data_IF_484336792237
#
_entry.id   IF_484336792237
#
_cell.length_a   1.000
_cell.length_b   1.000
_cell.length_c   1.000
_cell.angle_alpha   90.00
_cell.angle_beta   90.00
_cell.angle_gamma   90.00
#
_symmetry.space_group_name_H-M   'P 1'
#
loop_
_entity.id
_entity.type
_entity.pdbx_description
1 polymer ?
#
# COMPACT_ATOMS: atom_id res chain seq x y z
N UNK A 1 -0.80 17.59 -25.74
CA UNK A 1 -0.09 16.48 -25.26
C UNK A 1 -1.17 15.87 -24.29
N UNK A 2 -1.19 14.33 -25.19
CA UNK A 2 -2.60 13.50 -24.46
C UNK A 2 -1.88 13.42 -23.09
N UNK A 3 -3.20 13.54 -22.06
CA UNK A 3 -3.10 13.33 -20.60
C UNK A 3 -3.51 11.79 -20.43
N UNK A 4 -2.66 10.80 -20.35
CA UNK A 4 -2.99 9.61 -20.34
C UNK A 4 -3.42 9.22 -19.11
N UNK A 5 -4.74 8.55 -18.89
CA UNK A 5 -5.47 8.74 -17.74
C UNK A 5 -5.18 6.98 -16.46
N UNK A 6 -3.82 7.00 -16.48
CA UNK A 6 -3.11 6.03 -15.47
C UNK A 6 -4.08 6.24 -13.94
N UNK A 7 -3.71 4.65 -13.59
CA UNK A 7 -4.08 4.86 -12.01
C UNK A 7 -2.80 5.05 -11.28
N UNK A 8 -3.24 6.24 -9.97
CA UNK A 8 -2.00 6.20 -8.75
C UNK A 8 -2.25 5.40 -8.03
N UNK A 9 -0.76 4.55 -7.60
CA UNK A 9 -0.88 3.97 -6.51
C UNK A 9 0.21 4.31 -5.23
N UNK A 10 -0.30 4.86 -4.52
CA UNK A 10 0.58 5.34 -2.80
C UNK A 10 1.14 4.52 -2.25
N UNK A 11 2.19 4.66 -1.60
CA UNK A 11 2.66 3.19 -0.49
C UNK A 11 3.14 4.17 0.27
N UNK A 12 2.82 3.36 1.26
CA UNK A 12 3.95 4.45 2.59
C UNK A 12 4.72 3.34 2.95
N UNK A 13 5.95 3.87 2.41
CA UNK A 13 7.25 3.22 2.75
C UNK A 13 7.89 3.55 3.53
N UNK A 14 8.45 2.95 4.60
CA UNK A 14 8.75 3.13 5.82
C UNK A 14 10.57 3.80 5.32
N UNK A 15 10.77 5.03 4.88
CA UNK A 15 12.09 5.91 4.94
C UNK A 15 11.76 6.87 4.14
N UNK A 16 10.68 8.51 4.92
CA UNK A 16 10.89 9.48 4.85
C UNK A 16 12.24 10.14 4.43
N UNK A 17 12.91 9.85 6.02
CA UNK A 17 14.77 9.98 5.45
C UNK A 17 15.43 9.21 6.20
N UNK A 18 16.25 8.75 5.91
CA UNK A 18 17.63 8.30 6.73
C UNK A 18 18.96 8.81 6.63
N UNK A 19 19.21 8.98 7.36
CA UNK A 19 21.32 9.65 7.07
C UNK A 19 21.78 7.98 7.85
N UNK A 20 23.12 7.58 7.08
CA UNK A 20 23.88 6.77 7.38
C UNK A 20 25.05 7.44 8.42
N UNK A 21 24.79 6.68 9.71
CA UNK A 21 25.61 7.44 10.83
C UNK A 21 26.72 5.91 10.36
N UNK A 22 27.68 6.42 9.80
CA UNK A 22 29.04 5.28 9.46
C UNK A 22 28.19 4.38 8.66
N UNK A 23 28.15 3.03 8.93
CA UNK A 23 27.38 2.25 7.95
C UNK A 23 25.63 1.47 9.19
N UNK A 24 25.41 2.47 9.61
CA UNK A 24 24.40 2.16 10.35
C UNK A 24 23.45 3.15 9.78
N UNK A 25 22.04 3.13 9.68
CA UNK A 25 20.81 3.95 9.26
C UNK A 25 20.64 5.03 10.74
N UNK A 26 20.19 5.58 10.48
CA UNK A 26 19.83 6.48 11.66
C UNK A 26 18.75 7.19 11.14
N UNK A 27 17.74 7.33 11.77
CA UNK A 27 16.29 8.01 11.49
C UNK A 27 15.41 8.86 12.54
N UNK A 28 16.59 9.48 13.08
CA UNK A 28 16.03 10.20 14.31
C UNK A 28 15.71 11.70 13.68
N UNK A 29 15.74 12.42 12.50
CA UNK A 29 14.78 13.21 11.35
C UNK A 29 13.86 12.44 11.25
N UNK A 30 13.50 11.74 11.07
CA UNK A 30 12.68 10.98 10.35
C UNK A 30 11.07 11.13 10.78
N UNK A 31 10.11 11.72 10.53
CA UNK A 31 8.41 11.98 11.23
C UNK A 31 8.05 10.83 12.31
N UNK A 32 7.76 11.02 12.88
CA UNK A 32 7.16 9.81 13.65
C UNK A 32 6.40 9.28 13.52
N UNK A 33 5.87 7.76 13.58
CA UNK A 33 5.26 7.06 13.10
C UNK A 33 3.67 7.56 13.24
N UNK A 34 3.15 7.92 14.30
CA UNK A 34 2.18 8.76 14.55
C UNK A 34 1.52 9.69 13.10
N UNK A 35 2.85 10.88 13.67
CA UNK A 35 2.15 11.81 12.32
C UNK A 35 2.34 11.24 11.26
N UNK A 36 3.31 10.56 10.90
CA UNK A 36 3.50 10.27 9.18
C UNK A 36 2.20 9.08 8.52
N UNK A 37 1.71 8.58 9.87
CA UNK A 37 0.08 8.00 9.91
C UNK A 37 -0.86 9.42 8.88
N UNK A 38 -0.98 9.89 10.25
CA UNK A 38 -2.16 11.12 10.01
C UNK A 38 -1.51 12.11 8.23
N UNK A 39 -0.12 12.07 8.10
CA UNK A 39 0.26 12.80 6.91
C UNK A 39 0.04 11.93 5.75
N UNK A 40 0.43 11.16 6.18
CA UNK A 40 -0.12 9.93 4.62
C UNK A 40 -1.35 9.72 4.30
N UNK A 41 -2.34 9.65 5.17
CA UNK A 41 -3.53 9.58 5.27
C UNK A 41 -4.53 11.06 4.22
N UNK A 42 -4.12 11.74 5.16
CA UNK A 42 -3.84 13.50 4.59
C UNK A 42 -3.85 13.48 3.15
N UNK A 43 -2.34 12.81 2.31
CA UNK A 43 -1.81 13.03 1.38
C UNK A 43 -2.93 12.10 0.38
N UNK A 44 -2.89 10.76 0.89
CA UNK A 44 -3.71 9.87 -0.24
C UNK A 44 -5.07 11.04 -0.56
N UNK A 45 -6.02 11.49 0.50
CA UNK A 45 -7.28 12.27 0.19
C UNK A 45 -6.52 13.53 -0.72
N UNK A 46 -5.82 14.48 -0.51
CA UNK A 46 -5.53 15.55 -1.45
C UNK A 46 -5.11 14.92 -2.54
N UNK A 47 -4.64 13.75 -3.05
CA UNK A 47 -4.53 13.21 -4.66
C UNK A 47 -5.86 12.55 -5.31
N UNK A 48 -6.40 12.20 -4.31
CA UNK A 48 -8.27 11.75 -4.68
C UNK A 48 -8.85 12.78 -5.12
N UNK A 49 -8.85 14.23 -4.23
CA UNK A 49 -9.26 15.33 -4.46
C UNK A 49 -8.73 16.01 -5.75
N UNK A 50 -7.29 15.71 -6.31
CA UNK A 50 -7.00 16.63 -7.59
C UNK A 50 -6.51 15.73 -8.16
N UNK A 51 -7.05 14.88 -8.72
CA UNK A 51 -6.66 13.86 -9.78
C UNK A 51 -7.85 13.33 -10.18
N UNK A 52 -8.11 11.48 -9.89
CA UNK A 52 -9.50 11.39 -10.12
C UNK A 52 -10.19 10.16 -8.73
N UNK A 53 -10.50 10.18 -8.14
CA UNK A 53 -10.74 9.50 -6.77
C UNK A 53 -10.46 7.89 -7.08
N UNK A 54 -11.43 7.40 -8.07
CA UNK A 54 -11.34 6.07 -8.29
C UNK A 54 -10.17 5.73 -8.96
N UNK A 55 -9.04 6.40 -9.35
CA UNK A 55 -8.23 6.08 -10.41
C UNK A 55 -6.29 6.52 -8.52
N UNK A 56 -6.82 6.77 -7.60
CA UNK A 56 -6.16 6.94 -6.41
C UNK A 56 -6.20 5.74 -5.75
N UNK A 57 -5.03 5.14 -5.65
CA UNK A 57 -5.35 3.70 -4.45
C UNK A 57 -4.12 4.34 -3.35
N UNK A 58 -4.24 3.73 -2.11
CA UNK A 58 -3.33 4.19 -1.10
C UNK A 58 -3.40 2.70 0.11
N UNK A 59 -1.82 2.45 0.06
CA UNK A 59 -1.79 1.49 1.20
C UNK A 59 -0.98 2.03 2.51
N UNK A 60 -1.47 2.10 3.36
CA UNK A 60 -0.45 2.46 4.60
C UNK A 60 0.71 1.61 5.36
N UNK A 61 0.36 0.24 4.99
CA UNK A 61 0.96 -0.94 5.88
C UNK A 61 1.27 -1.92 4.31
N UNK A 62 2.54 -1.75 4.19
CA UNK A 62 3.57 -3.07 3.12
C UNK A 62 4.07 -3.75 3.53
N UNK A 63 4.57 -3.98 4.97
CA UNK A 63 5.57 -4.52 5.73
C UNK A 63 5.37 -5.52 5.77
N UNK A 64 3.90 -5.75 6.56
CA UNK A 64 3.44 -7.15 6.75
C UNK A 64 1.94 -7.08 6.97
N UNK A 65 1.43 -8.25 7.02
CA UNK A 65 0.19 -8.35 6.85
C UNK A 65 -0.89 -8.29 7.58
N UNK A 66 -1.99 -8.54 7.35
CA UNK A 66 -3.41 -7.54 8.34
C UNK A 66 -3.60 -9.00 9.44
N UNK A 67 -3.05 -10.30 9.19
CA UNK A 67 -3.40 -11.56 9.89
C UNK A 67 -2.11 -11.06 11.43
N UNK A 68 -2.52 -11.56 12.46
CA UNK A 68 -1.80 -12.00 13.17
C UNK A 68 -0.17 -10.89 13.17
N UNK A 69 0.66 -11.15 13.57
CA UNK A 69 1.99 -10.48 13.70
C UNK A 69 1.93 -9.99 11.80
N UNK A 70 1.72 -10.29 11.57
CA UNK A 70 1.59 -10.21 9.86
C UNK A 70 2.96 -10.36 9.06
N UNK A 71 3.75 -11.22 9.86
CA UNK A 71 5.10 -11.20 9.77
C UNK A 71 5.39 -12.53 8.91
N UNK A 72 5.23 -13.61 10.04
CA UNK A 72 5.29 -14.89 9.06
C UNK A 72 3.88 -16.18 9.29
N UNK A 73 2.76 -15.56 10.00
CA UNK A 73 1.67 -16.23 9.39
C UNK A 73 1.32 -16.15 7.86
N UNK A 74 0.81 -17.24 7.62
CA UNK A 74 0.01 -17.67 6.29
C UNK A 74 -0.73 -18.71 6.66
N UNK A 75 -2.50 -18.55 5.65
CA UNK A 75 -3.12 -19.52 5.15
C UNK A 75 -3.38 -19.97 6.82
N UNK A 76 -2.94 -21.35 6.78
CA UNK A 76 -4.18 -21.74 8.65
C UNK A 76 -3.55 -21.24 9.80
N UNK A 77 -2.31 -20.79 9.96
CA UNK A 77 -1.77 -20.18 10.89
C UNK A 77 -2.41 -18.98 11.10
N UNK A 78 -3.00 -17.90 10.38
CA UNK A 78 -3.81 -17.16 10.79
C UNK A 78 -5.03 -17.47 11.30
N UNK A 79 -5.90 -19.00 11.49
CA UNK A 79 -6.80 -19.32 12.08
C UNK A 79 -6.38 -18.74 13.72
N UNK A 80 -8.11 -18.27 13.95
CA UNK A 80 -8.43 -17.74 15.23
C UNK A 80 -7.05 -16.51 15.93
N UNK A 81 -6.36 -15.48 14.55
CA UNK A 81 -5.16 -14.53 14.99
C UNK A 81 -6.24 -13.33 15.25
N UNK A 82 -6.12 -12.94 15.76
CA UNK A 82 -6.16 -10.94 15.50
C UNK A 82 -5.67 -10.35 14.39
N UNK A 83 -7.02 -9.64 13.60
CA UNK A 83 -6.85 -9.14 12.53
C UNK A 83 -6.39 -7.50 12.89
N UNK A 84 -5.93 -6.72 12.02
CA UNK A 84 -5.83 -5.27 11.93
C UNK A 84 -7.01 -5.20 11.88
N UNK A 85 -7.33 -2.94 12.23
CA UNK A 85 -8.64 -2.70 12.18
C UNK A 85 -9.28 -2.65 10.78
N UNK A 86 -8.33 -2.12 9.71
CA UNK A 86 -9.02 -1.58 7.99
C UNK A 86 -8.22 -2.54 7.46
N UNK A 87 -8.36 -3.87 6.51
CA UNK A 87 -7.62 -4.67 6.00
C UNK A 87 -7.70 -3.39 4.27
N UNK A 88 -8.40 -2.59 3.90
CA UNK A 88 -8.06 -1.52 2.84
C UNK A 88 -7.11 -0.44 3.34
N UNK A 89 -6.52 -1.09 4.16
CA UNK A 89 -5.19 0.13 4.61
C UNK A 89 -4.03 -0.69 4.64
N UNK A 90 -3.78 -1.61 4.21
CA UNK A 90 -2.93 -3.04 4.40
C UNK A 90 -3.06 -3.47 2.73
N UNK A 91 -1.82 -3.40 2.29
CA UNK A 91 -1.47 -4.41 1.15
C UNK A 91 -1.43 -6.09 0.96
N UNK A 92 -0.57 -6.52 1.87
CA UNK A 92 -1.27 -8.04 2.11
C UNK A 92 -2.01 -8.29 3.43
N UNK A 93 -2.86 -9.46 3.00
CA UNK A 93 -3.55 -9.94 4.47
C UNK A 93 -2.76 -10.88 5.16
N UNK A 94 -2.27 -11.45 5.29
CA UNK A 94 -1.21 -12.23 5.84
C UNK A 94 0.75 -11.75 4.93
N UNK A 95 1.38 -12.85 5.25
CA UNK A 95 2.84 -12.84 5.51
C UNK A 95 3.13 -12.94 3.70
N UNK A 96 2.49 -13.34 2.46
CA UNK A 96 2.36 -13.94 1.18
C UNK A 96 1.26 -13.23 0.45
N UNK A 97 0.10 -13.25 1.03
CA UNK A 97 -1.11 -12.85 0.26
C UNK A 97 -1.56 -11.87 0.07
N UNK A 98 -2.14 -10.96 -0.88
CA UNK A 98 -1.93 -10.15 -0.83
C UNK A 98 -3.69 -9.65 -0.30
N UNK A 99 -3.87 -8.54 -0.09
CA UNK A 99 -5.43 -8.10 0.37
C UNK A 99 -6.56 -7.70 -0.68
N UNK A 100 -7.60 -8.01 -0.53
CA UNK A 100 -8.87 -7.90 -1.96
C UNK A 100 -8.54 -6.28 -2.29
N UNK A 101 -8.44 -5.46 -1.44
CA UNK A 101 -8.06 -4.80 -2.46
C UNK A 101 -6.90 -4.61 -3.45
N UNK A 102 -5.67 -4.79 -2.59
CA UNK A 102 -4.36 -5.58 -4.04
C UNK A 102 -5.51 -5.97 -4.99
N UNK A 103 -5.23 -7.65 -4.48
CA UNK A 103 -6.05 -8.36 -5.98
C UNK A 103 -7.21 -7.56 -6.83
N UNK A 104 -8.30 -6.55 -6.12
CA UNK A 104 -8.87 -6.14 -6.78
C UNK A 104 -7.57 -4.83 -8.05
N UNK A 105 -7.13 -4.19 -7.61
CA UNK A 105 -5.96 -3.43 -8.23
C UNK A 105 -5.07 -4.23 -9.36
N UNK A 106 -4.38 -5.07 -8.89
CA UNK A 106 -4.17 -6.25 -9.48
C UNK A 106 -4.65 -7.22 -10.89
N UNK A 107 -6.10 -7.48 -10.39
CA UNK A 107 -7.07 -8.25 -11.89
C UNK A 107 -7.18 -6.52 -12.91
N UNK A 108 -7.62 -5.42 -12.27
CA UNK A 108 -7.92 -4.48 -13.24
C UNK A 108 -7.03 -3.95 -13.66
N UNK A 109 -5.62 -3.86 -13.53
CA UNK A 109 -3.96 -3.66 -14.46
C UNK A 109 -4.27 -4.90 -15.44
N UNK A 110 -4.34 -6.03 -15.02
CA UNK A 110 -4.45 -7.38 -15.99
C UNK A 110 -5.40 -7.38 -17.11
N UNK A 111 -6.88 -7.06 -16.51
CA UNK A 111 -7.73 -6.77 -17.42
C UNK A 111 -7.69 -5.80 -18.63
N UNK A 112 -6.67 -4.52 -18.18
CA UNK A 112 -6.64 -3.67 -19.23
C UNK A 112 -5.45 -4.08 -20.03
N UNK A 113 -4.40 -4.71 -19.36
CA UNK A 113 -3.32 -5.24 -20.12
C UNK A 113 -3.77 -6.35 -21.61
N UNK A 114 -4.79 -7.25 -21.20
CA UNK A 114 -5.35 -7.97 -21.83
C UNK A 114 -6.29 -7.42 -23.05
N UNK A 115 -6.98 -6.48 -22.37
CA UNK A 115 -7.98 -5.39 -23.60
C UNK A 115 -7.66 -4.91 -24.23
N UNK A 116 -6.15 -4.35 -24.31
CA UNK A 116 -5.09 -3.82 -25.02
C UNK A 116 -4.92 -4.70 -26.13
N UNK A 117 -4.19 -5.99 -25.66
CA UNK A 117 -4.03 -6.98 -26.87
C UNK A 117 -5.03 -7.49 -27.67
N UNK A 118 -6.24 -7.46 -27.04
CA UNK A 118 -7.17 -8.05 -27.88
C UNK A 118 -8.08 -6.72 -28.58
N UNK A 119 -8.26 -5.85 -28.52
CA UNK A 119 -8.49 -4.20 -29.39
C UNK A 119 -7.86 -3.61 -30.05
N UNK A 120 -6.50 -4.50 -30.63
CA UNK A 120 -5.75 -4.05 -31.20
C UNK A 120 -6.03 -4.67 -32.44
#
# INVERSE_FOLDING_TARGET
>A
VMHQNFGVLLVSQFTLYGVLKGNKPDFHVAMPPEKAKVFYASLVDKFRKSYSPDAVQGFAEISKGCCGSGTIEFGQSCKGQKTCDDPTKFMYWDAIHPTQQMYKILADEGIKEVAEDVLV
#
